data_IF_303769007384
#
_entry.id   IF_303769007384
#
_cell.length_a   1.000
_cell.length_b   1.000
_cell.length_c   1.000
_cell.angle_alpha   90.00
_cell.angle_beta   90.00
_cell.angle_gamma   90.00
#
_symmetry.space_group_name_H-M   'P 1'
#
loop_
_entity.id
_entity.type
_entity.pdbx_description
1 polymer ?
#
# COMPACT_ATOMS: atom_id res chain seq x y z
N UNK A 1 2.14 -17.07 -1.63
CA UNK A 1 1.86 -15.80 -0.88
C UNK A 1 1.75 -15.84 0.45
N UNK A 2 1.93 -14.55 1.19
CA UNK A 2 2.22 -15.26 2.88
C UNK A 2 0.64 -15.26 3.34
N UNK A 3 1.16 -16.49 4.54
CA UNK A 3 -0.97 -16.34 5.37
C UNK A 3 -1.48 -15.34 5.59
N UNK A 4 -0.68 -14.34 6.68
CA UNK A 4 -0.73 -13.29 6.74
C UNK A 4 -1.78 -12.55 6.32
N UNK A 5 -1.59 -12.25 5.00
CA UNK A 5 -1.82 -11.08 3.87
C UNK A 5 -3.20 -11.56 3.06
N UNK A 6 -3.48 -13.16 3.41
CA UNK A 6 -4.67 -13.68 2.84
C UNK A 6 -5.68 -13.54 4.29
N UNK A 7 -5.68 -13.40 5.49
CA UNK A 7 -5.88 -13.35 6.69
C UNK A 7 -6.76 -11.16 6.49
N UNK A 8 -5.26 -10.85 6.41
CA UNK A 8 -5.69 -9.34 6.23
C UNK A 8 -6.61 -8.87 5.36
N UNK A 9 -6.70 -9.22 4.27
CA UNK A 9 -7.28 -9.13 2.88
C UNK A 9 -8.61 -9.67 2.95
N UNK A 10 -8.98 -10.81 3.14
CA UNK A 10 -10.17 -11.90 2.75
C UNK A 10 -11.21 -11.00 2.85
N UNK A 11 -12.25 -10.93 2.41
CA UNK A 11 -13.50 -10.75 2.74
C UNK A 11 -13.16 -9.32 3.19
N UNK A 12 -12.57 -8.04 2.83
CA UNK A 12 -12.66 -6.96 2.82
C UNK A 12 -12.77 -5.60 2.09
N UNK A 13 -13.54 -4.83 2.10
CA UNK A 13 -13.22 -3.90 1.34
C UNK A 13 -12.08 -2.97 1.51
N UNK A 14 -11.56 -2.91 0.49
CA UNK A 14 -10.01 -2.33 0.32
C UNK A 14 -9.49 -1.16 -0.94
N UNK A 15 -9.23 -0.08 0.55
CA UNK A 15 -8.93 1.50 -0.32
C UNK A 15 -7.80 1.15 -0.50
N UNK A 16 -6.85 1.66 -1.37
CA UNK A 16 -5.52 1.99 -1.67
C UNK A 16 -5.54 3.37 -1.98
N UNK A 17 -4.55 4.46 -1.02
CA UNK A 17 -4.79 6.14 -0.55
C UNK A 17 -3.62 6.21 -1.10
N UNK A 18 -3.31 6.91 -2.20
CA UNK A 18 -2.38 7.44 -3.19
C UNK A 18 -1.96 7.00 -3.62
N UNK A 19 -1.92 6.94 -5.33
CA UNK A 19 -1.34 6.10 -6.65
C UNK A 19 -0.12 6.46 -6.94
N UNK A 20 0.75 6.83 -6.10
CA UNK A 20 2.36 7.16 -6.50
C UNK A 20 3.19 6.16 -6.55
N UNK A 21 4.30 5.41 -6.30
CA UNK A 21 5.07 4.55 -6.48
C UNK A 21 4.74 3.36 -5.55
N UNK A 22 4.21 3.42 -4.70
CA UNK A 22 3.93 2.37 -3.56
C UNK A 22 2.34 2.23 -3.24
N UNK A 23 1.87 2.88 -3.91
CA UNK A 23 0.25 2.32 -4.37
C UNK A 23 0.19 1.61 -5.61
N UNK A 24 1.30 2.25 -6.71
CA UNK A 24 0.92 1.32 -7.86
C UNK A 24 2.13 -0.57 -7.45
N UNK A 25 2.77 -0.12 -6.72
CA UNK A 25 3.61 -1.02 -6.37
C UNK A 25 2.59 -2.45 -5.50
N UNK A 26 2.06 -1.86 -4.30
CA UNK A 26 0.73 -2.45 -3.83
C UNK A 26 -0.13 -2.76 -4.38
N UNK A 27 -0.89 -2.46 -5.28
CA UNK A 27 -1.65 -2.72 -6.38
C UNK A 27 -1.40 -3.79 -7.37
N UNK A 28 -0.05 -3.62 -8.04
CA UNK A 28 0.28 -4.88 -8.84
C UNK A 28 0.97 -6.25 -7.41
N UNK A 29 1.45 -6.11 -6.58
CA UNK A 29 1.70 -7.00 -5.49
C UNK A 29 -0.03 -7.48 -5.42
N UNK A 30 -1.18 -6.91 -5.03
CA UNK A 30 -2.58 -7.49 -4.59
C UNK A 30 -2.83 -8.01 -6.08
N UNK A 31 -2.88 -7.36 -7.09
CA UNK A 31 -3.65 -8.22 -8.23
C UNK A 31 -2.81 -9.26 -8.49
N UNK A 32 -1.47 -9.50 -8.41
CA UNK A 32 -0.47 -11.01 -8.56
C UNK A 32 -0.97 -11.81 -7.34
N UNK A 33 -1.47 -11.41 -6.33
CA UNK A 33 -2.03 -12.87 -5.45
C UNK A 33 -3.40 -13.15 -5.53
N UNK A 34 -4.32 -11.75 -5.86
CA UNK A 34 -5.66 -11.68 -5.91
C UNK A 34 -6.52 -11.30 -7.04
N UNK A 35 -6.09 -11.53 -8.15
CA UNK A 35 -6.56 -10.78 -9.35
C UNK A 35 -8.54 -10.98 -8.97
N UNK A 36 -9.34 -11.33 -8.49
CA UNK A 36 -10.48 -10.86 -8.63
C UNK A 36 -10.83 -9.76 -7.25
N UNK A 37 -9.97 -9.99 -6.61
CA UNK A 37 -10.11 -8.99 -5.13
C UNK A 37 -10.78 -7.52 -5.48
N UNK A 38 -11.62 -7.14 -5.16
CA UNK A 38 -12.06 -5.51 -5.23
C UNK A 38 -11.38 -4.86 -4.63
N UNK A 39 -10.67 -3.73 -5.56
CA UNK A 39 -9.79 -2.77 -4.64
C UNK A 39 -10.30 -1.37 -5.39
N UNK A 40 -10.33 -0.53 -4.32
CA UNK A 40 -10.76 0.97 -4.51
C UNK A 40 -9.06 1.57 -4.44
N UNK A 41 -9.28 2.50 -5.73
CA UNK A 41 -7.85 3.48 -5.66
C UNK A 41 -8.74 4.64 -5.45
N UNK A 42 -8.06 5.39 -4.27
CA UNK A 42 -8.32 6.94 -3.77
C UNK A 42 -6.98 7.80 -4.32
N UNK A 43 -7.37 9.00 -5.18
CA UNK A 43 -6.25 9.65 -5.61
C UNK A 43 -6.54 11.34 -5.95
N UNK A 44 -5.93 12.51 -5.52
CA UNK A 44 -6.31 13.71 -5.30
C UNK A 44 -6.03 14.12 -6.74
N UNK A 45 -5.80 13.43 -7.67
CA UNK A 45 -5.27 13.40 -9.18
C UNK A 45 -6.52 13.16 -9.68
N UNK A 46 -7.56 14.39 -10.59
CA UNK A 46 -8.59 14.54 -11.44
C UNK A 46 -8.50 13.26 -12.29
N UNK A 47 -7.45 13.38 -12.98
CA UNK A 47 -7.02 12.84 -13.90
C UNK A 47 -6.58 11.02 -14.00
N UNK A 48 -6.11 10.59 -12.64
CA UNK A 48 -5.73 9.23 -12.31
C UNK A 48 -6.24 8.53 -13.38
N UNK A 49 -7.21 7.86 -14.10
CA UNK A 49 -7.63 7.03 -15.06
C UNK A 49 -7.08 7.21 -16.15
N UNK A 50 -7.01 8.91 -17.06
CA UNK A 50 -6.22 9.01 -17.90
C UNK A 50 -4.86 8.28 -17.81
N UNK A 51 -4.10 8.76 -16.50
CA UNK A 51 -2.56 8.68 -16.11
C UNK A 51 -2.30 7.50 -16.41
N UNK A 52 -3.25 6.38 -15.74
CA UNK A 52 -2.59 4.92 -15.22
C UNK A 52 -4.07 3.86 -15.79
N UNK A 53 -3.12 3.76 -16.91
CA UNK A 53 -4.21 2.68 -18.13
C UNK A 53 -4.15 1.08 -17.45
N UNK A 54 -3.38 0.70 -16.42
CA UNK A 54 -2.63 0.01 -15.88
C UNK A 54 -3.85 -0.50 -14.80
N UNK A 55 -4.99 0.82 -14.59
CA UNK A 55 -6.55 1.04 -14.06
C UNK A 55 -7.49 0.54 -14.69
N UNK A 56 -6.80 0.85 -16.12
CA UNK A 56 -8.18 0.07 -17.06
C UNK A 56 -8.78 -1.71 -17.26
N UNK A 57 -7.20 -2.39 -17.10
CA UNK A 57 -7.28 -3.42 -17.09
C UNK A 57 -8.28 -4.66 -16.15
N UNK A 58 -8.60 -3.93 -15.42
CA UNK A 58 -9.39 -4.92 -14.45
C UNK A 58 -10.96 -4.37 -14.04
N UNK A 59 -11.78 -5.48 -14.31
CA UNK A 59 -13.16 -4.69 -14.46
C UNK A 59 -13.33 -4.41 -12.18
N UNK A 60 -12.49 -5.19 -11.41
CA UNK A 60 -12.93 -4.83 -10.07
C UNK A 60 -12.06 -3.83 -9.01
N UNK A 61 -12.18 -2.79 -9.78
CA UNK A 61 -11.85 -1.62 -9.01
C UNK A 61 -12.83 -0.52 -9.28
N UNK A 62 -12.35 0.35 -8.12
CA UNK A 62 -13.55 1.27 -7.74
C UNK A 62 -12.00 2.30 -8.10
N UNK A 63 -12.73 3.75 -8.26
CA UNK A 63 -12.25 4.65 -8.47
C UNK A 63 -12.01 5.88 -7.49
N UNK A 64 -11.73 6.81 -6.75
CA UNK A 64 -12.15 8.19 -6.27
C UNK A 64 -10.88 9.23 -6.63
N UNK A 65 -11.62 9.76 -7.15
CA UNK A 65 -10.62 10.63 -7.58
C UNK A 65 -10.72 12.54 -7.33
N UNK A 66 -9.60 13.53 -7.74
CA UNK A 66 -9.73 14.88 -6.58
C UNK A 66 -10.20 14.97 -5.67
N UNK A 67 -10.68 16.22 -4.99
CA UNK A 67 -10.89 16.61 -4.08
C UNK A 67 -11.97 15.69 -2.82
N UNK A 68 -12.39 14.77 -3.86
CA UNK A 68 -13.15 13.83 -2.70
C UNK A 68 -12.59 12.09 -2.29
N UNK A 69 -11.07 12.06 -2.75
CA UNK A 69 -10.03 11.01 -2.71
C UNK A 69 -9.79 11.18 -1.06
N UNK A 70 -10.23 11.50 -0.34
CA UNK A 70 -10.31 11.15 1.45
C UNK A 70 -11.62 11.58 1.97
N UNK A 71 -12.84 11.39 1.04
CA UNK A 71 -14.28 11.35 1.89
C UNK A 71 -14.51 9.92 1.11
N UNK A 72 -14.05 9.21 2.21
CA UNK A 72 -14.54 7.61 2.16
C UNK A 72 -15.18 7.66 3.17
N UNK A 73 -15.97 8.37 3.68
CA UNK A 73 -16.95 7.95 4.85
C UNK A 73 -17.97 6.73 5.06
N UNK A 74 -17.04 5.47 6.03
CA UNK A 74 -17.19 4.69 6.34
C UNK A 74 -17.20 3.55 5.52
N UNK A 75 -16.56 3.29 4.04
CA UNK A 75 -17.08 1.87 3.49
C UNK A 75 -15.85 1.16 3.11
N UNK A 76 -14.90 1.39 3.66
CA UNK A 76 -13.78 0.53 3.76
C UNK A 76 -13.32 -0.10 5.38
N UNK A 77 -13.04 -1.58 4.87
CA UNK A 77 -12.56 -2.20 6.38
C UNK A 77 -10.68 -2.00 6.66
N UNK A 78 -10.46 -1.43 5.48
CA UNK A 78 -8.66 -1.91 5.45
C UNK A 78 -8.27 -0.85 3.95
N UNK A 79 -7.50 0.51 4.56
CA UNK A 79 -7.00 1.63 3.98
C UNK A 79 -5.87 0.87 3.93
N UNK A 80 -5.06 1.42 2.52
CA UNK A 80 -3.59 1.13 2.79
C UNK A 80 -3.12 2.27 2.36
N UNK A 81 -2.51 3.14 3.23
CA UNK A 81 -2.15 4.33 2.63
C UNK A 81 -0.40 4.61 2.27
N UNK A 82 -0.69 5.79 1.50
CA UNK A 82 1.17 5.78 0.83
C UNK A 82 1.62 7.24 1.78
N UNK A 83 2.92 6.79 2.35
CA UNK A 83 3.68 8.13 2.79
C UNK A 83 3.17 9.35 3.11
N UNK A 84 3.15 9.52 2.40
CA UNK A 84 2.86 11.02 1.40
C UNK A 84 1.76 11.53 2.54
N UNK A 85 0.60 10.26 2.69
CA UNK A 85 -0.51 10.93 3.27
C UNK A 85 -0.60 11.15 4.96
N UNK A 86 -0.69 12.11 5.54
CA UNK A 86 -0.97 12.58 7.11
C UNK A 86 -1.61 11.19 7.40
N UNK A 87 -1.11 10.29 8.59
CA UNK A 87 -1.60 9.39 9.21
C UNK A 87 -3.32 10.35 9.79
N UNK A 88 -2.79 11.10 10.43
CA UNK A 88 -3.94 11.84 11.72
C UNK A 88 -5.11 12.25 10.31
N UNK A 89 -5.03 12.77 9.45
CA UNK A 89 -5.95 13.47 7.93
C UNK A 89 -6.80 12.20 7.69
N UNK A 90 -6.29 10.96 7.59
CA UNK A 90 -6.93 9.72 7.17
C UNK A 90 -7.60 9.05 8.33
N UNK A 91 -6.94 8.84 9.52
CA UNK A 91 -7.90 8.61 10.76
C UNK A 91 -9.34 9.84 10.86
N UNK A 92 -9.14 11.49 10.78
CA UNK A 92 -10.36 12.38 10.71
C UNK A 92 -11.12 11.74 9.94
N UNK A 93 -11.05 11.65 8.39
CA UNK A 93 -11.43 11.55 6.91
C UNK A 93 -11.97 10.00 7.02
N UNK A 94 -11.69 8.93 7.66
CA UNK A 94 -12.49 7.46 7.28
C UNK A 94 -12.62 6.90 8.46
N UNK A 95 -13.20 7.39 8.93
CA UNK A 95 -13.76 7.25 10.74
C UNK A 95 -13.31 5.39 11.06
N UNK A 96 -13.83 4.67 11.16
CA UNK A 96 -13.20 3.20 12.14
C UNK A 96 -12.13 2.51 10.98
N UNK A 97 -11.97 3.07 9.71
CA UNK A 97 -11.09 1.59 8.36
C UNK A 97 -9.85 1.75 9.51
N UNK A 98 -9.63 0.67 9.19
CA UNK A 98 -8.52 -0.53 9.74
C UNK A 98 -6.73 0.55 8.91
N UNK A 99 -6.78 1.43 9.12
CA UNK A 99 -5.27 2.36 8.37
C UNK A 99 -3.64 1.16 8.75
N UNK A 100 -3.20 0.93 7.48
CA UNK A 100 -1.81 0.49 6.91
C UNK A 100 -1.50 0.76 6.10
N UNK A 101 -0.20 0.67 5.96
CA UNK A 101 0.70 1.12 4.64
C UNK A 101 1.36 -0.08 3.83
N UNK A 102 1.79 0.13 2.79
CA UNK A 102 2.94 -1.19 1.99
C UNK A 102 3.84 -1.85 2.91
N UNK A 103 4.77 -0.98 3.92
CA UNK A 103 5.62 -1.27 4.79
C UNK A 103 5.03 -2.35 6.08
N UNK A 104 3.55 -1.74 6.46
CA UNK A 104 3.38 -2.65 7.58
C UNK A 104 2.82 -3.97 7.26
N UNK A 105 2.50 -3.90 5.88
CA UNK A 105 1.80 -5.14 5.36
C UNK A 105 3.22 -6.00 5.02
N UNK A 106 4.17 -5.90 4.47
CA UNK A 106 5.02 -6.35 3.96
C UNK A 106 6.40 -7.20 4.92
N UNK A 107 6.29 -5.99 6.46
CA UNK A 107 7.10 -6.52 7.78
C UNK A 107 6.18 -7.52 8.01
N UNK A 108 4.81 -7.68 8.53
CA UNK A 108 3.95 -8.32 9.04
C UNK A 108 3.74 -9.53 8.05
N UNK A 109 4.17 -9.59 6.74
CA UNK A 109 4.89 -10.92 5.58
C UNK A 109 5.93 -11.70 5.74
N UNK A 110 7.05 -10.74 6.24
CA UNK A 110 8.31 -11.13 5.80
C UNK A 110 8.81 -10.87 6.88
N UNK A 111 8.43 -9.83 8.37
CA UNK A 111 9.12 -9.53 9.15
C UNK A 111 10.95 -10.76 9.80
N UNK A 112 10.65 -11.75 9.74
CA UNK A 112 11.68 -13.12 9.48
C UNK A 112 12.74 -12.86 8.71
N UNK A 113 12.77 -12.24 7.59
CA UNK A 113 13.52 -12.51 7.05
C UNK A 113 14.30 -10.45 6.42
N UNK A 114 13.81 -9.68 7.24
CA UNK A 114 13.91 -8.47 7.38
C UNK A 114 14.66 -7.97 7.97
N UNK A 115 15.83 -7.25 7.85
CA UNK A 115 16.50 -6.03 8.87
C UNK A 115 16.44 -4.45 8.43
N UNK A 116 16.15 -4.45 9.86
CA UNK A 116 15.62 -2.56 9.78
C UNK A 116 16.79 -1.97 9.67
N UNK A 117 17.06 -0.92 9.39
CA UNK A 117 18.00 -0.07 9.05
C UNK A 117 17.57 1.38 9.48
N UNK A 118 17.55 1.68 10.91
CA UNK A 118 17.47 3.55 10.95
C UNK A 118 18.35 4.42 11.89
N UNK A 119 18.16 5.51 11.80
CA UNK A 119 19.69 6.21 12.12
C UNK A 119 19.32 7.78 11.25
N UNK A 120 19.97 8.69 12.13
CA UNK A 120 19.83 10.04 11.45
C UNK A 120 20.95 10.54 10.40
N UNK A 121 21.55 9.64 10.31
CA UNK A 121 23.04 9.78 9.39
C UNK A 121 23.61 8.16 9.27
N UNK A 122 24.17 7.59 7.87
CA UNK A 122 24.93 6.55 7.97
C UNK A 122 24.12 5.06 6.99
N UNK A 123 22.38 5.66 7.68
CA UNK A 123 21.73 4.59 7.25
C UNK A 123 21.94 3.72 5.23
N UNK A 124 22.16 4.18 4.57
CA UNK A 124 22.47 4.13 3.08
C UNK A 124 23.31 3.10 2.92
N UNK A 125 24.50 3.63 3.99
CA UNK A 125 25.64 3.20 3.66
C UNK A 125 25.33 1.71 4.22
N UNK A 126 25.05 1.97 5.50
CA UNK A 126 24.89 0.72 6.24
C UNK A 126 24.25 -0.63 5.67
N UNK A 127 22.72 -0.02 4.96
CA UNK A 127 21.89 -1.28 4.39
C UNK A 127 23.09 -1.32 3.28
N UNK A 128 23.52 -0.68 2.53
CA UNK A 128 24.27 -1.16 1.44
C UNK A 128 25.55 -1.85 1.69
N UNK A 129 26.34 -1.90 2.76
CA UNK A 129 27.15 -2.51 2.98
C UNK A 129 26.50 -4.37 3.67
N UNK A 130 25.43 -4.07 4.53
CA UNK A 130 24.72 -5.45 5.05
C UNK A 130 24.12 -6.39 4.00
N UNK A 131 23.74 -5.34 2.76
CA UNK A 131 23.58 -6.28 1.52
C UNK A 131 24.73 -6.39 1.10
N UNK A 132 25.74 -6.10 0.60
CA UNK A 132 26.99 -6.35 -0.26
C UNK A 132 26.95 -7.58 1.25
N UNK A 133 27.44 -7.81 2.49
CA UNK A 133 28.06 -9.09 3.03
C UNK A 133 27.33 -9.83 2.89
N UNK A 134 25.88 -10.13 2.56
CA UNK A 134 24.98 -10.75 2.78
C UNK A 134 24.95 -11.79 1.26
N UNK A 135 25.25 -10.84 0.11
CA UNK A 135 25.46 -11.37 -1.16
C UNK A 135 26.94 -12.38 -1.33
N UNK A 136 28.00 -11.82 -0.35
CA UNK A 136 29.13 -12.33 -0.17
C UNK A 136 28.97 -13.87 0.46
N UNK A 137 28.73 -13.44 1.37
CA UNK A 137 29.08 -14.82 2.26
C UNK A 137 27.77 -16.22 1.77
N UNK A 138 26.91 -16.21 0.77
CA UNK A 138 26.77 -17.25 0.28
C UNK A 138 25.17 -17.31 1.48
#
# INVERSE_FOLDING_TARGET
MPSEIKSILSGKKILILGFGKEGKSTYKLLRGWFPDLFITIGDRNENIAEDQPELDNYSNIGLISGKAYLDSSGDFDLIIKSPGIPYELVAEKCGTAKITSQTDLFLKAFAALVTGVTGTKGKSTTASLIHHIMLTAG
#
